data_IF_650234908588
#
_entry.id   IF_650234908588
#
_cell.length_a   1.000
_cell.length_b   1.000
_cell.length_c   1.000
_cell.angle_alpha   90.00
_cell.angle_beta   90.00
_cell.angle_gamma   90.00
#
_symmetry.space_group_name_H-M   'P 1'
#
loop_
_entity.id
_entity.type
_entity.pdbx_description
1 polymer ?
#
# COMPACT_ATOMS: atom_id res chain seq x y z
N UNK A 1 -21.37 -61.36 -6.43
CA UNK A 1 -20.74 -60.50 -5.68
C UNK A 1 -20.91 -59.05 -6.12
N UNK A 2 -21.93 -58.19 -5.47
CA UNK A 2 -21.69 -56.84 -5.61
C UNK A 2 -20.83 -56.07 -5.33
N UNK A 3 -19.86 -55.60 -6.15
CA UNK A 3 -19.15 -53.99 -5.16
C UNK A 3 -19.91 -52.66 -5.65
N UNK A 4 -20.72 -52.49 -4.45
CA UNK A 4 -21.39 -50.81 -4.34
C UNK A 4 -20.01 -50.13 -4.28
N UNK A 5 -19.93 -49.37 -5.35
CA UNK A 5 -18.98 -47.71 -4.94
C UNK A 5 -20.17 -46.86 -4.73
N UNK A 6 -20.15 -46.34 -2.95
CA UNK A 6 -20.02 -45.06 -2.86
C UNK A 6 -19.23 -43.63 -3.13
N UNK A 7 -20.14 -43.21 -4.26
CA UNK A 7 -19.66 -42.27 -4.41
C UNK A 7 -20.04 -40.70 -3.31
N UNK A 8 -19.21 -40.30 -2.39
CA UNK A 8 -19.80 -39.43 -1.51
C UNK A 8 -19.27 -38.11 -2.23
N UNK A 9 -20.87 -37.34 -2.97
CA UNK A 9 -20.55 -36.18 -3.21
C UNK A 9 -20.05 -35.12 -1.98
N UNK A 10 -19.29 -34.33 -2.07
CA UNK A 10 -19.13 -33.24 -1.03
C UNK A 10 -19.87 -32.47 -1.52
N UNK A 11 -20.91 -31.92 -1.28
CA UNK A 11 -21.70 -30.76 -1.05
C UNK A 11 -20.72 -29.31 -0.84
N UNK A 12 -19.77 -29.04 -2.10
CA UNK A 12 -19.81 -27.22 -1.30
C UNK A 12 -20.67 -26.31 -1.09
N UNK A 13 -21.25 -26.11 0.00
CA UNK A 13 -22.26 -24.73 0.46
C UNK A 13 -21.20 -23.66 -0.41
N UNK A 14 -21.52 -23.12 -1.39
CA UNK A 14 -21.57 -21.62 -2.03
C UNK A 14 -22.19 -20.76 -0.58
N UNK A 15 -21.23 -20.82 0.34
CA UNK A 15 -21.64 -19.38 1.14
C UNK A 15 -21.91 -18.00 0.57
N UNK A 16 -22.92 -17.62 0.33
CA UNK A 16 -23.35 -16.61 -0.49
C UNK A 16 -21.98 -15.37 0.34
N UNK A 17 -21.35 -15.09 -0.95
CA UNK A 17 -20.18 -13.86 -0.63
C UNK A 17 -21.38 -12.64 -0.46
N UNK A 18 -21.67 -11.61 0.60
CA UNK A 18 -21.93 -10.89 0.89
C UNK A 18 -21.25 -9.89 0.11
N UNK A 19 -21.65 -9.01 -0.62
CA UNK A 19 -20.86 -8.18 -1.62
C UNK A 19 -20.70 -6.85 -0.55
N UNK A 20 -19.41 -6.73 -0.36
CA UNK A 20 -19.05 -5.28 0.35
C UNK A 20 -19.81 -3.87 -0.33
N UNK A 21 -20.25 -3.95 -1.83
CA UNK A 21 -20.56 -3.36 -2.22
C UNK A 21 -22.26 -2.92 -1.48
N UNK A 22 -22.95 -3.61 -1.15
CA UNK A 22 -24.26 -4.33 -0.81
C UNK A 22 -24.19 -3.20 0.86
N UNK A 23 -23.05 -3.04 1.62
CA UNK A 23 -23.01 -2.56 3.13
C UNK A 23 -23.51 -0.98 2.87
N UNK A 24 -24.40 -1.14 3.91
CA UNK A 24 -24.63 0.63 4.41
C UNK A 24 -23.54 0.97 5.28
N UNK A 25 -22.82 2.05 4.44
CA UNK A 25 -21.77 3.20 5.04
C UNK A 25 -22.23 4.09 5.64
N UNK A 26 -23.48 4.12 5.98
CA UNK A 26 -24.37 5.46 6.47
C UNK A 26 -24.29 5.45 7.73
N UNK A 27 -23.69 4.10 8.59
CA UNK A 27 -23.93 4.01 10.03
C UNK A 27 -25.08 3.60 10.37
N UNK A 28 -26.26 4.14 9.63
CA UNK A 28 -27.79 3.79 10.38
C UNK A 28 -28.11 2.35 10.73
N UNK A 29 -27.29 1.45 9.89
CA UNK A 29 -27.30 -0.29 10.42
C UNK A 29 -26.43 -1.11 11.17
N UNK A 30 -26.50 -1.36 12.34
CA UNK A 30 -25.25 -2.10 12.73
C UNK A 30 -24.40 -3.29 12.17
N UNK A 31 -22.66 -3.15 11.89
CA UNK A 31 -22.71 -3.72 11.66
C UNK A 31 -22.76 -5.42 11.71
N UNK A 32 -23.12 -6.57 11.30
CA UNK A 32 -23.33 -8.07 11.38
C UNK A 32 -21.32 -8.35 12.46
N UNK A 33 -21.59 -9.10 13.19
CA UNK A 33 -20.40 -9.44 13.62
C UNK A 33 -20.12 -11.35 12.86
N UNK A 34 -18.74 -11.76 12.79
CA UNK A 34 -17.75 -11.00 12.25
C UNK A 34 -17.74 -10.74 10.77
N UNK A 35 -17.32 -9.59 10.71
CA UNK A 35 -17.27 -8.53 9.62
C UNK A 35 -17.41 -9.48 8.51
N UNK A 36 -18.46 -9.53 7.57
CA UNK A 36 -18.04 -10.44 6.20
C UNK A 36 -17.46 -9.71 4.98
N UNK A 37 -16.75 -8.14 5.26
CA UNK A 37 -15.76 -7.95 4.42
C UNK A 37 -14.26 -8.41 4.30
N UNK A 38 -14.17 -9.26 6.04
CA UNK A 38 -12.94 -9.66 6.31
C UNK A 38 -12.57 -11.44 5.77
N UNK A 39 -11.82 -11.45 4.72
CA UNK A 39 -12.52 -13.27 4.27
C UNK A 39 -11.17 -13.86 4.69
N UNK A 40 -10.90 -15.25 5.52
CA UNK A 40 -10.38 -15.66 5.49
C UNK A 40 -10.25 -17.17 4.34
N UNK A 41 -9.18 -16.86 3.77
CA UNK A 41 -8.81 -17.86 2.20
C UNK A 41 -8.39 -19.41 2.98
N UNK A 42 -7.30 -19.27 4.10
CA UNK A 42 -6.57 -19.80 4.85
C UNK A 42 -6.46 -20.00 6.53
N UNK A 43 -6.76 -21.15 6.94
CA UNK A 43 -6.93 -21.11 8.45
C UNK A 43 -5.93 -19.91 9.37
N UNK A 44 -4.22 -20.10 8.63
CA UNK A 44 -3.44 -19.08 8.98
C UNK A 44 -3.56 -17.79 9.08
N UNK A 45 -4.59 -17.45 8.58
CA UNK A 45 -5.43 -15.50 8.46
C UNK A 45 -6.26 -15.58 9.84
N UNK A 46 -6.51 -16.84 10.17
CA UNK A 46 -7.73 -16.62 11.03
C UNK A 46 -7.17 -15.81 12.90
N UNK A 47 -5.97 -15.94 13.31
CA UNK A 47 -5.34 -15.72 14.10
C UNK A 47 -5.28 -13.81 14.04
N UNK A 48 -5.45 -13.73 12.99
CA UNK A 48 -4.97 -11.74 12.66
C UNK A 48 -6.97 -11.26 12.54
N UNK A 49 -7.54 -11.87 12.39
CA UNK A 49 -8.91 -11.86 12.71
C UNK A 49 -9.45 -11.94 14.14
N UNK A 50 -9.86 -10.14 13.97
CA UNK A 50 -11.09 -9.71 15.60
C UNK A 50 -12.43 -9.87 14.67
N UNK A 51 -13.28 -10.98 15.78
CA UNK A 51 -14.46 -11.39 15.69
C UNK A 51 -15.28 -10.25 15.74
N UNK A 52 -14.89 -9.09 16.59
CA UNK A 52 -16.14 -7.74 16.96
C UNK A 52 -15.35 -6.39 16.51
N UNK A 53 -14.65 -6.62 15.59
CA UNK A 53 -14.13 -5.48 14.84
C UNK A 53 -14.81 -4.96 13.28
N UNK A 54 -15.71 -3.66 13.19
CA UNK A 54 -15.85 -3.65 11.43
C UNK A 54 -14.86 -3.10 11.04
N UNK A 55 -15.27 -3.40 9.58
CA UNK A 55 -14.47 -2.04 8.53
C UNK A 55 -15.17 -0.98 8.58
N UNK A 56 -14.43 0.03 9.04
CA UNK A 56 -14.72 1.45 9.07
C UNK A 56 -14.25 2.32 8.07
N UNK A 57 -15.13 2.94 7.32
CA UNK A 57 -15.46 4.12 6.00
C UNK A 57 -15.22 5.55 7.50
N UNK A 58 -13.54 5.72 6.93
CA UNK A 58 -13.26 7.37 8.26
C UNK A 58 -13.80 8.18 7.39
N UNK A 59 -13.64 8.22 5.66
CA UNK A 59 -13.89 9.31 5.14
C UNK A 59 -14.10 9.15 3.98
N UNK A 60 -14.80 10.12 3.16
CA UNK A 60 -15.00 10.30 1.57
C UNK A 60 -14.72 11.61 0.99
N UNK A 61 -13.52 11.44 0.23
CA UNK A 61 -13.48 12.67 -0.72
C UNK A 61 -14.28 13.13 -1.38
N UNK A 62 -14.87 14.31 -1.01
CA UNK A 62 -15.82 15.01 -1.57
C UNK A 62 -16.01 15.22 -3.16
N UNK A 63 -14.92 15.27 -3.40
CA UNK A 63 -14.67 15.80 -5.01
C UNK A 63 -14.18 14.04 -5.63
N UNK A 64 -14.77 13.31 -4.71
CA UNK A 64 -14.32 12.08 -5.60
C UNK A 64 -12.74 11.55 -6.39
N UNK A 65 -11.77 12.02 -5.80
CA UNK A 65 -10.57 11.89 -6.37
C UNK A 65 -9.76 10.58 -5.71
N UNK A 66 -8.41 10.74 -6.83
CA UNK A 66 -7.82 9.72 -6.39
C UNK A 66 -7.09 9.83 -4.82
N UNK A 67 -7.52 9.10 -4.44
CA UNK A 67 -6.09 8.76 -2.61
C UNK A 67 -5.94 8.18 -2.89
N UNK A 68 -4.08 8.44 -2.01
CA UNK A 68 -2.92 7.62 -2.35
C UNK A 68 -2.34 8.04 -0.62
N UNK A 69 -0.88 6.72 -0.36
CA UNK A 69 -0.05 7.18 -0.02
C UNK A 69 -0.29 7.83 1.28
N UNK A 70 -0.87 6.72 2.15
CA UNK A 70 -1.20 6.75 3.77
C UNK A 70 0.11 6.11 4.52
N UNK A 71 0.59 7.61 5.34
CA UNK A 71 1.76 7.14 6.67
C UNK A 71 1.08 7.42 7.68
N UNK A 72 1.38 6.98 8.85
CA UNK A 72 0.71 6.92 10.15
C UNK A 72 1.99 7.84 10.79
N UNK A 73 1.39 8.44 11.68
CA UNK A 73 2.56 9.80 12.56
C UNK A 73 2.26 9.16 13.99
N UNK A 74 3.00 8.05 14.44
CA UNK A 74 3.07 7.88 15.89
C UNK A 74 3.25 8.80 17.22
N UNK A 75 3.99 10.08 16.66
CA UNK A 75 3.94 10.86 17.63
C UNK A 75 2.75 11.26 18.08
N UNK A 76 2.25 12.14 16.73
CA UNK A 76 1.32 13.51 16.73
C UNK A 76 -0.26 11.93 17.01
N UNK A 77 -0.26 11.11 16.22
CA UNK A 77 -1.09 10.36 16.50
C UNK A 77 -2.29 10.71 14.89
N UNK A 78 -2.12 10.90 14.21
CA UNK A 78 -2.34 11.04 12.52
C UNK A 78 -2.12 10.21 11.52
N UNK A 79 -3.02 10.21 11.22
CA UNK A 79 -2.87 9.70 9.48
C UNK A 79 -2.62 10.37 8.57
N UNK A 80 -1.61 10.72 7.77
CA UNK A 80 -1.31 11.45 6.14
C UNK A 80 -1.36 10.55 4.90
N UNK A 81 -2.42 11.08 4.34
CA UNK A 81 -2.85 10.70 2.60
C UNK A 81 -2.98 12.01 1.67
N UNK A 82 -2.44 11.19 0.42
CA UNK A 82 -2.60 11.99 -0.19
C UNK A 82 -4.19 12.00 -1.21
N UNK A 83 -4.53 13.24 -1.97
CA UNK A 83 -5.46 13.31 -2.83
C UNK A 83 -4.34 13.96 -4.04
N UNK A 84 -4.10 13.37 -4.70
CA UNK A 84 -3.09 13.25 -5.93
C UNK A 84 -3.52 14.03 -7.10
N UNK A 85 -4.76 13.95 -7.48
CA UNK A 85 -5.31 15.09 -8.56
C UNK A 85 -5.60 16.32 -7.89
N UNK A 86 -6.13 16.35 -6.78
CA UNK A 86 -6.57 17.70 -6.07
C UNK A 86 -5.52 18.30 -5.41
N UNK A 87 -4.31 17.72 -5.65
CA UNK A 87 -2.84 18.52 -5.28
C UNK A 87 -2.97 19.05 -4.06
N UNK A 88 -3.57 17.69 -2.78
CA UNK A 88 -3.76 18.35 -1.53
C UNK A 88 -2.66 16.82 -0.64
N UNK A 89 -2.83 16.93 0.30
CA UNK A 89 -2.06 16.35 1.54
C UNK A 89 -3.35 16.40 2.45
N UNK A 90 -4.05 15.64 3.24
CA UNK A 90 -4.94 15.18 3.77
C UNK A 90 -4.49 15.01 5.50
N UNK A 91 -4.95 14.99 6.37
CA UNK A 91 -4.89 14.59 7.70
C UNK A 91 -6.27 14.25 8.61
N UNK A 92 -5.76 12.91 8.81
CA UNK A 92 -6.94 12.33 9.63
C UNK A 92 -6.48 11.93 11.23
N UNK A 93 -6.93 12.83 11.93
CA UNK A 93 -6.93 12.68 13.21
C UNK A 93 -7.72 12.07 14.67
N UNK A 94 -6.68 11.17 14.99
CA UNK A 94 -7.41 9.51 15.56
C UNK A 94 -8.47 10.69 16.79
N UNK A 95 -7.69 11.47 17.64
CA UNK A 95 -8.66 12.37 18.59
C UNK A 95 -10.54 12.63 18.46
N UNK A 96 -10.21 13.14 17.24
CA UNK A 96 -11.78 13.56 16.76
C UNK A 96 -12.50 13.09 16.09
N UNK A 97 -11.72 12.02 15.29
CA UNK A 97 -11.97 11.72 14.11
C UNK A 97 -12.27 12.28 12.86
N UNK A 98 -11.66 13.02 12.92
CA UNK A 98 -11.64 14.46 11.68
C UNK A 98 -10.68 14.36 10.30
N UNK A 99 -11.20 14.71 9.08
CA UNK A 99 -10.45 14.81 8.09
C UNK A 99 -10.54 16.28 7.80
N UNK A 100 -8.89 16.45 7.65
CA UNK A 100 -8.21 18.08 7.49
C UNK A 100 -7.76 18.17 6.32
N UNK A 101 -7.32 19.59 5.72
CA UNK A 101 -6.44 19.63 4.74
C UNK A 101 -5.03 19.95 5.51
N UNK A 102 -4.10 18.84 5.21
CA UNK A 102 -2.39 19.02 5.72
C UNK A 102 -1.69 20.24 4.98
N UNK A 103 -2.14 20.02 3.61
CA UNK A 103 -1.18 20.76 2.80
C UNK A 103 -1.90 21.46 1.47
N UNK A 104 -1.53 22.22 0.63
CA UNK A 104 -2.06 23.04 -0.56
C UNK A 104 -0.97 23.79 -0.82
N UNK A 105 -0.55 24.07 -2.02
CA UNK A 105 -0.34 22.51 -2.70
C UNK A 105 0.67 21.39 -2.01
N UNK A 106 0.71 20.19 -2.91
CA UNK A 106 1.19 19.54 -2.53
C UNK A 106 2.28 18.72 -3.10
N UNK A 107 2.33 19.34 -4.24
CA UNK A 107 3.10 19.24 -5.40
C UNK A 107 2.71 17.63 -6.05
N UNK A 108 1.40 17.63 -6.21
CA UNK A 108 0.59 15.98 -6.49
C UNK A 108 1.74 15.44 -5.78
N UNK A 109 1.16 15.38 -4.54
CA UNK A 109 2.37 14.10 -3.64
C UNK A 109 1.28 13.07 -3.93
N UNK A 110 1.85 11.83 -4.02
CA UNK A 110 1.99 10.11 -3.96
C UNK A 110 2.06 9.73 -2.69
N UNK A 111 3.24 8.82 -2.55
CA UNK A 111 3.42 8.09 -1.53
C UNK A 111 4.06 8.89 -0.26
N UNK A 112 3.71 8.06 1.10
CA UNK A 112 4.67 9.27 2.25
C UNK A 112 5.03 8.05 3.19
N UNK A 113 5.80 8.88 3.92
CA UNK A 113 6.33 8.11 5.31
C UNK A 113 6.95 8.62 6.48
N UNK A 114 7.20 8.46 7.09
CA UNK A 114 8.09 9.37 8.25
C UNK A 114 9.58 8.35 8.53
N UNK A 115 10.12 9.52 8.76
CA UNK A 115 11.39 8.75 9.24
C UNK A 115 11.27 8.67 10.61
N UNK A 116 12.41 8.08 11.26
CA UNK A 116 12.96 7.68 12.67
C UNK A 116 13.08 8.38 13.83
N UNK A 117 12.59 10.08 13.24
CA UNK A 117 12.67 11.16 13.79
C UNK A 117 11.52 12.07 13.78
N UNK A 118 10.09 11.33 12.82
CA UNK A 118 9.18 11.88 12.99
C UNK A 118 9.16 13.13 11.93
N UNK A 119 10.04 12.90 11.13
CA UNK A 119 9.85 14.03 10.21
C UNK A 119 9.27 12.77 8.63
N UNK A 120 8.10 13.70 7.92
CA UNK A 120 7.71 13.71 6.74
C UNK A 120 8.35 13.11 5.58
N UNK A 121 8.25 12.31 4.68
CA UNK A 121 8.80 12.26 3.23
C UNK A 121 7.76 12.15 2.32
N UNK A 122 7.88 12.42 1.28
CA UNK A 122 7.06 12.86 0.51
C UNK A 122 7.23 12.22 -0.83
N UNK A 123 6.48 11.55 -1.66
CA UNK A 123 7.36 11.45 -3.03
C UNK A 123 6.05 12.10 -4.24
N UNK A 124 6.50 13.18 -4.73
CA UNK A 124 5.91 14.62 -5.03
C UNK A 124 5.92 14.20 -7.24
N UNK A 125 4.94 13.60 -7.64
CA UNK A 125 4.75 13.55 -9.28
C UNK A 125 4.53 14.87 -9.77
N UNK A 126 4.12 16.27 -9.46
CA UNK A 126 4.50 17.29 -10.39
C UNK A 126 5.73 18.13 -10.21
N UNK A 127 6.15 18.28 -9.59
CA UNK A 127 7.72 18.87 -9.64
C UNK A 127 8.47 17.40 -9.52
N UNK A 128 8.58 16.14 -9.80
CA UNK A 128 9.00 14.84 -9.89
C UNK A 128 10.40 14.44 -9.54
N UNK A 129 9.86 14.60 -7.83
CA UNK A 129 10.66 14.35 -6.42
C UNK A 129 10.63 13.98 -5.30
N UNK A 130 11.51 13.87 -4.28
CA UNK A 130 11.00 13.07 -3.20
C UNK A 130 11.77 14.35 -2.20
N UNK A 131 10.29 14.79 -1.08
CA UNK A 131 11.10 15.77 -0.17
C UNK A 131 10.85 15.02 1.45
N UNK A 132 11.39 16.03 2.02
CA UNK A 132 11.48 15.89 3.16
C UNK A 132 11.04 16.73 4.41
N UNK A 133 9.83 17.05 5.01
CA UNK A 133 9.54 18.32 5.74
C UNK A 133 10.03 18.24 6.84
N UNK A 134 10.73 19.31 6.86
CA UNK A 134 11.39 19.62 8.72
C UNK A 134 10.70 19.95 9.66
N UNK A 135 11.42 20.49 10.98
CA UNK A 135 10.50 20.70 11.87
C UNK A 135 10.26 21.73 12.09
N UNK A 136 10.74 22.92 11.27
CA UNK A 136 10.19 24.25 10.86
C UNK A 136 9.11 24.70 10.19
N UNK A 137 8.46 22.99 9.75
CA UNK A 137 7.65 23.68 8.23
C UNK A 137 8.68 23.73 6.58
N UNK A 138 9.69 24.04 6.54
CA UNK A 138 10.93 23.81 5.50
C UNK A 138 10.65 22.90 4.55
N UNK A 139 10.64 22.38 3.51
CA UNK A 139 10.55 21.53 2.58
C UNK A 139 12.49 21.31 2.16
N UNK A 140 12.95 19.83 2.55
CA UNK A 140 14.30 19.74 1.87
C UNK A 140 14.21 18.97 0.58
N UNK A 141 14.65 19.12 -0.74
CA UNK A 141 14.46 18.37 -1.45
C UNK A 141 15.69 17.31 -1.68
N UNK A 142 15.03 15.73 -1.18
CA UNK A 142 16.38 14.43 -1.12
C UNK A 142 16.61 14.47 -2.15
N UNK A 143 16.16 14.16 -3.39
CA UNK A 143 16.13 13.35 -4.88
C UNK A 143 15.40 14.08 -6.12
N UNK A 144 15.64 14.31 -7.38
CA UNK A 144 14.93 15.14 -8.04
C UNK A 144 15.59 14.60 -9.37
N UNK A 145 17.39 14.01 -9.56
CA UNK A 145 17.69 13.52 -10.36
C UNK A 145 18.39 12.62 -10.19
N UNK A 146 18.90 12.05 -11.12
CA UNK A 146 19.86 10.85 -11.30
C UNK A 146 20.56 10.93 -12.53
N UNK A 147 21.69 11.30 -12.64
CA UNK A 147 22.89 11.09 -13.44
C UNK A 147 22.72 12.13 -14.39
N UNK A 148 22.20 13.47 -13.88
CA UNK A 148 21.70 14.46 -14.45
C UNK A 148 20.65 14.15 -15.54
N UNK A 149 19.89 13.27 -14.97
CA UNK A 149 18.37 13.48 -15.78
C UNK A 149 17.43 13.64 -14.60
N UNK A 150 16.14 13.71 -15.21
CA UNK A 150 15.20 13.84 -14.24
C UNK A 150 14.23 12.75 -13.77
N UNK A 151 14.36 12.45 -12.65
CA UNK A 151 12.98 11.29 -12.48
C UNK A 151 12.07 11.35 -12.76
N UNK A 152 11.09 9.73 -13.52
CA UNK A 152 10.01 9.84 -13.81
C UNK A 152 8.80 10.83 -13.01
N UNK A 153 8.41 9.91 -11.54
CA UNK A 153 7.51 10.24 -11.08
C UNK A 153 8.34 9.55 -9.75
N UNK A 154 8.94 9.83 -8.80
CA UNK A 154 8.81 8.74 -7.67
C UNK A 154 7.54 8.84 -6.84
N UNK A 155 7.07 7.44 -6.54
CA UNK A 155 5.72 7.30 -6.36
C UNK A 155 5.69 6.73 -4.97
N UNK A 156 6.25 5.21 -4.23
CA UNK A 156 6.03 5.15 -2.69
C UNK A 156 7.42 4.86 -2.31
N UNK A 157 7.54 5.34 -0.79
CA UNK A 157 8.80 5.77 -0.16
C UNK A 157 8.88 4.97 1.06
N UNK A 158 9.61 4.61 1.59
CA UNK A 158 10.13 3.88 3.00
C UNK A 158 11.35 4.27 3.84
N UNK A 159 11.91 4.19 4.59
CA UNK A 159 13.04 4.04 5.23
C UNK A 159 13.38 3.04 5.98
N UNK A 160 14.87 2.92 5.65
CA UNK A 160 15.54 1.69 6.41
C UNK A 160 15.89 1.65 7.69
N UNK A 161 15.33 1.24 8.85
CA UNK A 161 15.34 1.34 10.28
C UNK A 161 16.68 1.02 10.67
N UNK A 162 17.61 0.91 10.10
CA UNK A 162 19.05 0.26 10.51
C UNK A 162 20.01 1.38 10.29
N UNK A 163 19.84 2.36 9.06
CA UNK A 163 20.58 3.04 8.44
C UNK A 163 20.15 4.78 8.18
N UNK A 164 18.81 4.74 7.89
CA UNK A 164 18.00 5.80 7.86
C UNK A 164 17.81 6.33 6.52
N UNK A 165 18.16 5.26 5.58
CA UNK A 165 18.32 5.22 4.10
C UNK A 165 17.09 5.11 3.65
N UNK A 166 16.88 6.02 2.68
CA UNK A 166 15.36 6.29 1.98
C UNK A 166 15.36 5.61 0.19
N UNK A 167 14.43 4.51 0.57
CA UNK A 167 14.14 3.68 -0.47
C UNK A 167 12.80 4.16 -1.15
N UNK A 168 12.46 4.14 -2.46
CA UNK A 168 11.65 5.07 -3.35
C UNK A 168 11.50 4.44 -4.54
N UNK A 169 10.33 4.27 -4.98
CA UNK A 169 10.21 3.98 -6.79
C UNK A 169 9.89 4.73 -7.49
N UNK A 170 10.38 4.61 -9.03
CA UNK A 170 10.22 5.96 -9.81
C UNK A 170 9.55 5.20 -11.13
N UNK A 171 8.12 5.06 -11.16
CA UNK A 171 7.76 4.50 -12.48
C UNK A 171 7.16 5.79 -13.15
N UNK A 172 6.51 5.68 -14.61
CA UNK A 172 5.98 6.86 -14.95
C UNK A 172 4.53 7.22 -14.90
N UNK A 173 3.72 7.49 -13.73
CA UNK A 173 2.78 7.48 -13.55
C UNK A 173 2.27 9.06 -13.72
N UNK A 174 2.81 9.52 -13.25
CA UNK A 174 2.77 10.87 -12.61
C UNK A 174 3.01 11.68 -13.97
N UNK A 175 3.54 10.81 -14.96
CA UNK A 175 4.04 11.64 -16.12
C UNK A 175 3.57 11.43 -17.32
N UNK A 176 2.59 10.33 -17.36
CA UNK A 176 1.51 9.58 -18.46
C UNK A 176 0.72 10.35 -18.59
N UNK A 177 0.27 11.31 -18.27
CA UNK A 177 -1.12 12.29 -18.34
C UNK A 177 -1.06 13.33 -17.07
N UNK A 178 -2.13 14.03 -17.76
CA UNK A 178 -2.75 15.70 -16.65
C UNK A 178 -3.03 15.35 -15.95
N UNK A 179 -3.25 14.55 -15.09
CA UNK A 179 -4.36 13.84 -13.90
C UNK A 179 -3.66 14.37 -12.67
N UNK A 180 -2.59 13.21 -12.44
CA UNK A 180 -1.46 12.94 -11.05
C UNK A 180 0.02 13.74 -11.40
N UNK A 181 -0.33 14.86 -11.96
CA UNK A 181 1.06 15.27 -12.63
C UNK A 181 0.68 16.04 -13.38
N UNK A 182 2.15 16.28 -14.33
CA UNK A 182 2.09 16.39 -15.50
C UNK A 182 2.94 15.72 -16.59
N UNK A 183 1.98 15.26 -17.98
CA UNK A 183 2.65 14.67 -19.12
C UNK A 183 3.87 15.18 -19.56
N UNK A 184 4.63 14.31 -19.71
CA UNK A 184 6.03 14.40 -19.92
C UNK A 184 7.21 13.03 -20.40
N UNK A 185 7.83 13.67 -21.54
CA UNK A 185 8.83 11.74 -21.47
C UNK A 185 9.13 11.57 -20.53
N UNK A 186 9.67 10.28 -20.67
CA UNK A 186 10.90 9.80 -19.64
C UNK A 186 12.21 10.13 -20.28
N UNK A 187 12.81 10.14 -19.19
CA UNK A 187 14.33 10.45 -18.84
C UNK A 187 15.50 9.06 -18.77
N UNK A 188 14.45 8.57 -17.91
CA UNK A 188 15.24 7.39 -17.13
C UNK A 188 14.31 5.82 -17.17
N UNK A 189 14.89 4.81 -17.14
CA UNK A 189 14.42 3.43 -17.26
C UNK A 189 13.19 3.81 -15.65
N UNK A 190 12.52 3.49 -15.77
CA UNK A 190 11.64 2.90 -14.46
C UNK A 190 12.64 1.97 -13.12
N UNK A 191 12.65 2.38 -11.81
CA UNK A 191 13.76 1.72 -11.47
C UNK A 191 13.05 1.70 -9.79
N UNK A 192 13.59 1.39 -8.89
CA UNK A 192 13.89 1.66 -7.34
C UNK A 192 15.31 2.31 -7.30
N UNK A 193 15.08 3.27 -6.67
CA UNK A 193 16.27 4.29 -5.72
C UNK A 193 16.89 3.92 -4.53
N UNK A 194 17.94 4.24 -3.95
CA UNK A 194 18.05 4.87 -2.54
C UNK A 194 18.76 5.76 -2.58
N UNK A 195 18.43 6.27 -1.42
CA UNK A 195 19.45 7.89 -0.66
C UNK A 195 20.11 6.98 0.15
N UNK A 196 21.59 7.63 0.27
CA UNK A 196 22.11 7.30 1.70
C UNK A 196 21.71 7.94 2.62
N UNK A 197 21.81 8.18 3.37
CA UNK A 197 20.61 9.47 4.62
C UNK A 197 21.86 10.26 5.14
N UNK A 198 23.61 9.95 4.92
CA UNK A 198 24.45 10.39 5.44
C UNK A 198 24.95 11.47 4.50
N UNK A 199 25.68 11.05 3.43
CA UNK A 199 25.79 11.06 2.23
C UNK A 199 24.83 12.47 0.99
N UNK A 200 23.69 11.80 1.09
CA UNK A 200 22.86 12.02 0.12
C UNK A 200 22.96 11.30 -0.98
N UNK A 201 23.71 10.82 -1.46
CA UNK A 201 23.92 9.78 -2.69
C UNK A 201 23.35 8.70 -3.01
N UNK A 202 22.36 9.34 -4.16
CA UNK A 202 21.69 8.35 -5.13
C UNK A 202 22.47 7.30 -5.33
N UNK A 203 21.84 5.78 -5.66
CA UNK A 203 22.02 4.80 -6.55
C UNK A 203 20.86 4.24 -6.68
N UNK A 204 20.67 3.91 -8.06
CA UNK A 204 19.69 2.73 -9.06
C UNK A 204 20.23 1.38 -7.93
N UNK A 205 19.06 0.79 -7.49
CA UNK A 205 18.89 -0.25 -6.56
C UNK A 205 18.87 -1.38 -7.84
N UNK A 206 17.37 -1.01 -8.10
CA UNK A 206 17.25 -2.50 -9.34
C UNK A 206 16.48 -1.33 -10.58
N UNK A 207 16.20 -1.90 -11.72
CA UNK A 207 15.65 -2.03 -12.83
C UNK A 207 14.91 -3.10 -13.46
N UNK A 208 15.28 -4.17 -12.94
CA UNK A 208 14.95 -5.73 -13.20
C UNK A 208 13.26 -5.42 -12.70
N UNK A 209 12.55 -4.80 -12.79
CA UNK A 209 10.98 -4.23 -12.64
C UNK A 209 10.47 -3.59 -13.84
N UNK A 210 8.91 -4.08 -14.29
CA UNK A 210 8.76 -3.65 -15.58
C UNK A 210 8.03 -1.88 -14.83
N UNK A 211 7.09 -1.71 -13.93
CA UNK A 211 6.30 -0.85 -13.46
C UNK A 211 6.54 -0.80 -11.76
N UNK A 212 7.72 -0.45 -11.22
CA UNK A 212 7.49 -0.42 -9.57
C UNK A 212 6.56 0.40 -8.93
N UNK A 213 5.72 0.05 -8.22
CA UNK A 213 4.67 0.98 -7.30
C UNK A 213 5.06 0.41 -5.67
N UNK A 214 4.40 0.12 -4.97
CA UNK A 214 4.78 0.36 -3.51
C UNK A 214 5.76 -0.84 -3.08
N UNK A 215 6.36 -0.54 -1.91
CA UNK A 215 7.64 -1.07 -1.35
C UNK A 215 7.29 -1.45 0.18
N UNK A 216 8.01 -2.43 0.41
CA UNK A 216 8.10 -2.41 1.92
C UNK A 216 9.66 -3.73 2.21
N UNK A 217 10.08 -3.62 3.41
CA UNK A 217 11.07 -4.76 3.65
C UNK A 217 10.31 -5.56 4.89
N UNK A 218 11.02 -6.62 4.70
CA UNK A 218 10.48 -7.92 5.43
C UNK A 218 10.93 -7.26 7.12
N UNK A 219 10.12 -7.61 8.09
CA UNK A 219 10.30 -7.21 9.32
C UNK A 219 11.69 -7.93 9.80
N UNK A 220 12.47 -8.41 9.27
CA UNK A 220 13.60 -8.60 9.82
C UNK A 220 14.85 -7.59 8.71
N UNK A 221 14.26 -6.59 8.02
CA UNK A 221 15.01 -6.14 7.02
C UNK A 221 16.21 -6.71 6.18
N UNK A 222 15.71 -7.97 5.86
CA UNK A 222 16.72 -8.61 4.92
C UNK A 222 15.91 -8.98 3.29
N UNK A 223 14.36 -8.61 2.92
CA UNK A 223 13.87 -8.48 2.13
C UNK A 223 13.40 -7.35 1.57
N UNK A 224 13.39 -7.22 -0.01
CA UNK A 224 12.96 -6.11 -0.17
C UNK A 224 11.48 -6.68 -1.34
N UNK A 225 10.46 -6.55 -0.97
CA UNK A 225 9.10 -6.48 -1.62
C UNK A 225 8.75 -5.25 -2.64
N UNK A 226 8.65 -5.51 -3.75
CA UNK A 226 8.11 -4.63 -4.51
C UNK A 226 7.10 -5.23 -5.46
N UNK A 227 5.90 -3.95 -5.53
CA UNK A 227 4.78 -4.33 -6.39
C UNK A 227 5.23 -3.95 -7.90
N UNK A 228 5.18 -5.02 -8.89
CA UNK A 228 5.02 -4.52 -10.68
C UNK A 228 3.57 -4.74 -10.71
N UNK A 229 3.17 -3.34 -11.63
CA UNK A 229 1.88 -2.72 -12.15
C UNK A 229 2.35 -2.53 -13.60
N UNK A 230 3.29 -3.53 -13.87
CA UNK A 230 3.87 -3.84 -15.82
C UNK A 230 3.11 -4.21 -16.48
N UNK A 231 3.24 -4.43 -17.98
CA UNK A 231 2.31 -5.02 -18.28
C UNK A 231 3.10 -6.88 -18.61
N UNK A 232 2.33 -7.86 -18.51
CA UNK A 232 2.73 -9.18 -17.94
C UNK A 232 3.33 -9.32 -16.39
N UNK A 233 3.67 -8.32 -15.73
CA UNK A 233 3.35 -8.63 -14.46
C UNK A 233 1.99 -8.64 -13.42
N UNK A 234 2.07 -7.72 -12.83
CA UNK A 234 0.55 -8.17 -11.66
C UNK A 234 1.13 -8.75 -10.83
N UNK A 235 2.22 -8.73 -10.48
CA UNK A 235 2.96 -9.30 -9.38
C UNK A 235 2.87 -8.91 -8.57
N UNK A 236 4.32 -9.41 -6.99
CA UNK A 236 4.64 -8.49 -6.12
C UNK A 236 6.07 -9.52 -6.43
N UNK A 237 7.59 -8.50 -6.59
CA UNK A 237 8.75 -9.46 -6.55
C UNK A 237 9.30 -9.19 -5.28
N UNK A 238 10.19 -10.08 -4.70
CA UNK A 238 11.05 -10.09 -3.60
C UNK A 238 12.90 -10.32 -4.01
N UNK A 239 13.49 -9.44 -3.19
CA UNK A 239 15.09 -9.70 -3.34
C UNK A 239 15.81 -9.59 -1.97
N UNK A 240 16.76 -10.54 -1.23
CA UNK A 240 17.33 -10.10 -1.03
C UNK A 240 18.13 -9.17 -0.61
N UNK A 241 18.48 -8.31 0.80
CA UNK A 241 18.93 -7.33 0.73
C UNK A 241 20.20 -7.25 0.98
N UNK A 242 21.25 -6.47 0.59
CA UNK A 242 22.70 -7.02 0.55
C UNK A 242 23.53 -5.84 0.82
N UNK A 243 23.27 -4.78 2.65
CA UNK A 243 23.85 -3.65 2.83
C UNK A 243 22.89 -2.28 1.65
N UNK A 244 23.59 -1.59 0.81
CA UNK A 244 23.41 -0.58 -0.41
C UNK A 244 22.51 -1.34 -1.33
N UNK A 245 22.95 -2.47 -1.72
CA UNK A 245 22.06 -3.59 -2.99
C UNK A 245 21.17 -4.38 -3.03
N UNK A 246 20.95 -5.07 -3.80
CA UNK A 246 19.88 -6.37 -3.67
C UNK A 246 20.47 -6.92 -4.35
N UNK A 247 19.95 -8.61 -4.02
CA UNK A 247 20.12 -9.71 -4.82
C UNK A 247 19.22 -10.55 -4.45
N UNK A 248 19.44 -11.64 -6.08
CA UNK A 248 18.58 -13.03 -5.92
C UNK A 248 17.20 -12.80 -6.28
N UNK A 249 16.54 -11.51 -7.11
CA UNK A 249 15.48 -11.04 -7.47
C UNK A 249 14.54 -12.17 -7.65
N UNK A 250 13.10 -12.28 -7.74
CA UNK A 250 12.17 -13.21 -7.96
C UNK A 250 11.08 -12.94 -7.61
N UNK A 251 9.64 -13.56 -8.42
CA UNK A 251 8.46 -13.25 -7.99
C UNK A 251 8.61 -13.84 -6.82
N UNK A 252 7.47 -12.93 -5.55
CA UNK A 252 6.88 -13.24 -4.20
C UNK A 252 5.62 -14.19 -4.46
N UNK A 253 4.79 -12.97 -5.26
CA UNK A 253 3.09 -13.37 -4.75
C UNK A 253 2.20 -13.08 -6.62
N UNK A 254 1.72 -13.64 -6.91
CA UNK A 254 0.91 -13.08 -8.51
C UNK A 254 -0.33 -12.65 -7.41
N UNK A 255 -0.55 -11.70 -8.03
CA UNK A 255 -2.29 -10.96 -8.29
C UNK A 255 -3.47 -11.69 -8.71
N UNK A 256 -2.92 -12.88 -9.80
CA UNK A 256 -3.90 -14.02 -10.12
C UNK A 256 -4.57 -14.32 -8.92
N UNK A 257 -6.19 -14.72 -9.19
CA UNK A 257 -6.95 -15.29 -8.35
C UNK A 257 -7.94 -15.73 -9.06
N UNK A 258 -8.39 -17.15 -8.52
CA UNK A 258 -9.11 -17.81 -9.44
C UNK A 258 -10.69 -17.51 -9.20
N UNK A 259 -11.31 -17.55 -10.24
CA UNK A 259 -12.74 -17.06 -10.10
C UNK A 259 -12.94 -15.92 -10.98
N UNK A 260 -11.75 -15.27 -11.31
CA UNK A 260 -11.74 -13.86 -11.68
C UNK A 260 -10.96 -13.99 -13.27
N UNK A 261 -11.67 -13.00 -14.35
CA UNK A 261 -11.24 -13.60 -15.78
C UNK A 261 -9.94 -12.19 -15.72
N UNK A 262 -9.84 -11.47 -14.98
CA UNK A 262 -9.16 -10.16 -15.03
C UNK A 262 -7.74 -10.89 -13.93
N UNK A 263 -6.81 -9.92 -14.07
CA UNK A 263 -5.67 -9.91 -13.21
C UNK A 263 -5.61 -8.80 -12.64
N UNK A 264 -5.72 -8.28 -10.98
CA UNK A 264 -5.35 -7.35 -10.24
C UNK A 264 -4.69 -6.62 -10.48
N UNK A 265 -3.98 -5.47 -9.96
CA UNK A 265 -3.01 -4.97 -9.72
C UNK A 265 -2.38 -5.06 -7.93
N UNK A 266 -1.34 -4.99 -7.99
CA UNK A 266 -0.86 -5.09 -6.47
C UNK A 266 -0.45 -3.14 -6.45
N UNK A 267 -0.54 -2.42 -5.94
CA UNK A 267 0.00 -0.64 -5.45
C UNK A 267 0.75 -0.95 -3.63
N UNK A 268 0.47 0.09 -3.27
CA UNK A 268 0.96 0.13 -1.95
C UNK A 268 0.98 -1.15 -1.12
N UNK A 269 2.09 -1.54 -0.64
CA UNK A 269 2.39 -2.83 0.13
C UNK A 269 3.15 -2.68 1.47
N UNK A 270 2.82 -3.54 2.69
CA UNK A 270 3.25 -3.17 4.23
C UNK A 270 3.69 -4.65 4.38
N UNK A 271 4.74 -4.94 5.56
CA UNK A 271 5.15 -6.33 6.05
C UNK A 271 4.13 -6.03 6.94
N UNK A 272 4.04 -7.04 8.49
CA UNK A 272 3.80 -7.35 9.61
C UNK A 272 4.58 -7.89 10.15
N UNK A 273 4.63 -7.99 11.23
CA UNK A 273 5.81 -8.51 12.37
C UNK A 273 6.16 -10.20 11.86
N UNK A 274 4.59 -10.68 11.74
CA UNK A 274 4.76 -12.51 11.24
C UNK A 274 5.75 -12.23 10.19
N UNK A 275 5.73 -11.26 9.10
CA UNK A 275 6.31 -11.61 8.03
C UNK A 275 5.16 -11.80 7.00
N UNK A 276 3.92 -11.60 7.36
CA UNK A 276 2.71 -11.49 5.96
C UNK A 276 3.47 -10.15 4.98
N UNK A 277 3.05 -10.24 4.14
CA UNK A 277 2.64 -8.89 2.85
C UNK A 277 1.39 -8.49 2.83
N UNK A 278 0.85 -7.51 3.11
CA UNK A 278 -0.30 -7.36 2.72
C UNK A 278 -0.29 -5.62 2.01
N UNK A 279 -1.21 -6.44 0.70
CA UNK A 279 -1.02 -5.51 -0.55
C UNK A 279 -2.37 -4.65 -0.88
N UNK A 280 -2.39 -3.66 -1.11
CA UNK A 280 -3.35 -3.17 -1.79
C UNK A 280 -3.72 -3.68 -3.05
N UNK A 281 -4.85 -4.00 -3.98
CA UNK A 281 -5.52 -4.48 -4.64
C UNK A 281 -6.58 -3.77 -5.63
N UNK A 282 -6.11 -4.07 -6.41
CA UNK A 282 -7.98 -3.21 -7.57
C UNK A 282 -7.57 -3.32 -8.94
N UNK A 283 -9.07 -2.79 -9.53
CA UNK A 283 -9.17 -2.76 -11.10
C UNK A 283 -9.90 -4.06 -11.18
N UNK A 284 -10.50 -4.90 -10.72
CA UNK A 284 -11.13 -5.97 -10.45
C UNK A 284 -12.54 -6.53 -10.56
N UNK A 285 -12.73 -5.48 -9.32
CA UNK A 285 -14.39 -5.56 -9.20
C UNK A 285 -14.61 -6.20 -7.91
N UNK A 286 -15.72 -6.08 -7.38
CA UNK A 286 -16.18 -7.06 -6.57
C UNK A 286 -16.15 -8.23 -6.26
N UNK A 287 -15.25 -8.42 -4.82
CA UNK A 287 -15.07 -9.60 -4.30
C UNK A 287 -13.60 -10.00 -4.32
N UNK A 288 -12.96 -8.71 -5.02
CA UNK A 288 -11.68 -8.56 -5.47
C UNK A 288 -11.01 -7.62 -4.84
N UNK A 289 -11.41 -6.47 -5.19
CA UNK A 289 -11.07 -4.76 -4.74
C UNK A 289 -10.90 -5.12 -3.17
N UNK A 290 -9.44 -4.40 -2.73
CA UNK A 290 -9.34 -3.94 -1.01
C UNK A 290 -7.73 -4.55 -0.93
N UNK A 291 -7.17 -5.57 0.18
CA UNK A 291 -6.56 -6.05 0.63
C UNK A 291 -6.35 -7.30 0.63
N UNK A 292 -5.31 -7.95 -0.03
CA UNK A 292 -4.96 -9.01 -0.12
C UNK A 292 -3.99 -9.39 0.77
N UNK A 293 -3.80 -10.33 1.43
CA UNK A 293 -2.84 -11.17 2.78
C UNK A 293 -2.18 -11.98 2.09
N UNK A 294 -0.92 -11.91 1.99
CA UNK A 294 0.41 -13.04 1.89
C UNK A 294 1.00 -13.36 2.73
N UNK A 295 1.29 -15.07 3.11
CA UNK A 295 1.95 -15.21 3.96
C UNK A 295 3.41 -15.88 3.39
N UNK A 296 4.74 -15.79 4.39
CA UNK A 296 5.71 -15.13 3.87
C UNK A 296 6.69 -16.34 2.82
N UNK A 297 5.58 -17.13 2.67
CA UNK A 297 5.97 -18.40 1.37
C UNK A 297 5.30 -17.70 -0.05
N UNK A 298 4.57 -16.50 0.18
CA UNK A 298 3.53 -16.29 -1.21
C UNK A 298 2.18 -16.53 -1.12
N UNK A 299 1.83 -17.53 -0.53
CA UNK A 299 0.61 -17.97 -0.17
C UNK A 299 -0.30 -17.19 0.00
N UNK A 300 -1.54 -16.80 -0.97
CA UNK A 300 -2.81 -15.92 -0.49
C UNK A 300 -3.51 -16.23 0.68
N UNK A 301 -3.39 -15.88 1.91
CA UNK A 301 -4.13 -16.36 3.14
C UNK A 301 -5.20 -15.61 3.81
N UNK A 302 -5.82 -14.28 2.85
CA UNK A 302 -6.93 -13.57 3.62
C UNK A 302 -6.86 -12.27 2.66
N UNK A 303 -7.72 -11.86 2.81
CA UNK A 303 -8.59 -10.68 2.19
C UNK A 303 -9.35 -9.75 2.87
N UNK A 304 -9.17 -8.28 2.62
CA UNK A 304 -9.96 -7.28 2.93
C UNK A 304 -11.25 -6.62 2.54
N UNK A 305 -12.07 -7.08 1.73
CA UNK A 305 -13.25 -6.58 0.57
C UNK A 305 -13.32 -4.99 1.00
N UNK A 306 -13.16 -4.08 -0.16
CA UNK A 306 -13.87 -2.48 -0.48
C UNK A 306 -14.59 -2.80 -1.39
N UNK A 307 -15.47 -1.63 -0.95
CA UNK A 307 -16.44 -1.52 -2.39
C UNK A 307 -15.79 -0.71 -3.50
N UNK A 308 -14.34 -0.36 -3.69
CA UNK A 308 -13.49 0.57 -4.94
C UNK A 308 -12.42 -0.15 -4.69
N UNK A 309 -11.25 0.33 -5.71
CA UNK A 309 -10.15 -0.11 -5.73
C UNK A 309 -8.99 0.49 -4.02
N UNK A 310 -8.29 -0.04 -3.80
CA UNK A 310 -7.44 0.09 -2.77
C UNK A 310 -5.83 0.40 -3.45
N UNK A 311 -5.92 1.68 -3.01
CA UNK A 311 -4.33 2.67 -4.05
C UNK A 311 -3.24 1.94 -2.76
N UNK A 312 -3.65 2.55 -1.78
CA UNK A 312 -2.40 2.51 -0.45
C UNK A 312 -2.98 1.85 0.48
N UNK A 313 -1.93 1.86 1.53
CA UNK A 313 -1.86 1.02 2.84
C UNK A 313 -0.99 1.21 4.14
N UNK A 314 -1.60 1.50 5.39
CA UNK A 314 -0.23 1.54 6.45
C UNK A 314 -1.33 0.81 7.07
N UNK A 315 -0.18 0.34 8.26
CA UNK A 315 0.05 -0.10 9.78
C UNK A 315 -0.48 1.51 10.24
N UNK A 316 -1.01 1.30 11.83
CA UNK A 316 -0.98 2.39 12.53
C UNK A 316 -2.13 2.28 13.67
N UNK A 317 -2.12 3.49 14.49
CA UNK A 317 -2.51 2.96 15.90
C UNK A 317 -1.85 3.09 16.81
N UNK A 318 -2.29 3.47 17.88
CA UNK A 318 -1.72 2.93 19.32
C UNK A 318 -0.83 2.00 19.20
N UNK A 319 -1.40 0.78 19.40
CA UNK A 319 -0.73 -0.59 19.07
C UNK A 319 0.01 -1.39 17.55
N UNK A 320 -0.21 -0.18 17.07
CA UNK A 320 0.00 -0.66 15.38
C UNK A 320 -0.73 -2.05 15.01
N UNK A 321 -1.47 -1.58 15.43
CA UNK A 321 -2.48 -3.09 14.74
C UNK A 321 -4.09 -2.43 14.08
N UNK A 322 -3.94 -1.41 13.87
CA UNK A 322 -4.97 -0.17 12.87
C UNK A 322 -4.92 -0.44 11.28
N UNK A 323 -5.52 -1.23 10.54
CA UNK A 323 -5.32 -0.71 9.21
C UNK A 323 -5.56 -0.15 8.53
N UNK A 324 -4.98 0.89 7.77
CA UNK A 324 -5.71 2.14 6.97
C UNK A 324 -5.62 1.91 5.91
N UNK A 325 -6.17 2.19 5.19
CA UNK A 325 -6.38 1.99 3.46
C UNK A 325 -6.89 3.32 3.11
N UNK A 326 -6.01 3.95 1.50
CA UNK A 326 -6.29 4.65 0.80
C UNK A 326 -7.05 4.32 -0.30
N UNK A 327 -8.71 4.29 -0.49
CA UNK A 327 -9.12 3.81 -1.74
C UNK A 327 -9.39 4.80 -2.41
N UNK A 328 -9.62 4.09 -3.75
CA UNK A 328 -9.71 5.74 -5.03
C UNK A 328 -10.40 6.85 -4.59
N UNK A 329 -11.60 6.58 -3.30
CA UNK A 329 -12.21 7.50 -3.30
C UNK A 329 -12.28 7.85 -1.75
N UNK A 330 -12.43 6.91 -0.66
CA UNK A 330 -12.05 6.93 0.29
C UNK A 330 -10.91 6.31 1.60
N UNK A 331 -11.38 6.76 2.69
CA UNK A 331 -10.01 6.55 3.63
C UNK A 331 -10.88 5.42 4.69
N UNK A 332 -10.15 4.11 4.53
CA UNK A 332 -11.24 2.90 5.59
C UNK A 332 -10.07 2.55 6.85
N UNK A 333 -10.16 1.95 7.36
CA UNK A 333 -9.80 1.54 8.45
C UNK A 333 -10.37 -0.16 9.20
N UNK A 334 -9.54 -0.93 9.55
CA UNK A 334 -10.05 -1.98 10.47
C UNK A 334 -9.00 -2.31 11.42
N UNK A 335 -9.51 -2.57 12.44
CA UNK A 335 -8.20 -3.17 13.77
C UNK A 335 -8.77 -5.00 13.61
N UNK A 336 -6.94 -5.28 13.14
CA UNK A 336 -6.37 -6.62 13.43
C UNK A 336 -5.63 -6.69 14.45
N UNK A 337 -5.41 -8.24 14.08
CA UNK A 337 -4.29 -8.51 15.26
C UNK A 337 -3.34 -8.55 14.86
N UNK A 338 -3.08 -8.44 13.95
CA UNK A 338 -1.67 -7.88 12.66
C UNK A 338 -0.93 -6.40 13.60
N UNK A 339 0.20 -6.83 13.73
CA UNK A 339 1.12 -5.34 14.10
C UNK A 339 1.91 -5.48 12.94
N UNK A 340 2.11 -4.03 12.27
CA UNK A 340 2.81 -3.21 11.37
C UNK A 340 4.36 -3.26 12.18
N UNK A 341 5.20 -4.07 10.69
CA UNK A 341 6.52 -4.33 11.24
C UNK A 341 7.91 -2.95 11.33
N UNK A 342 7.40 -2.32 10.58
CA UNK A 342 7.96 -0.89 10.97
C UNK A 342 7.49 0.31 10.80
N UNK A 343 6.91 0.78 12.39
CA UNK A 343 6.15 1.94 12.44
C UNK A 343 7.13 2.85 12.79
N UNK A 344 6.58 4.10 12.29
CA UNK A 344 7.17 5.08 12.95
C UNK A 344 6.55 6.56 13.27
#
# INVERSE_FOLDING_TARGET
MDRRFFLSSVAVSAAGIMSASARDWTEKTPTRYPDPAIVSLDPRFDKYKLGNTPLQRLYTNPNRLWNEGCAWNAVGRYLVFSDVPGDLQLRWIEDDNRVTIFRKPSGNSNGNTFDYQGRQISCQHGPRRVVRYEYDGTETVLASHFNGKKFNSPNDVIVHRNDDSIWFTDPSYGIMKNYTGTKAPSELKEAVYRIDAKSGEITKVTDDIVKPNGLCFSSDLKKLYVADTGVGGNDIKVWDVDGASIKNGKQFASMKMDGFAKVGHSDGIRADVDGNIWSSAGWVGEGYDGVHIFAPNGDRIGQILLPENCANLCFGGRKGNRLFMAASQSLYAVYTDAVGAHMT
#
